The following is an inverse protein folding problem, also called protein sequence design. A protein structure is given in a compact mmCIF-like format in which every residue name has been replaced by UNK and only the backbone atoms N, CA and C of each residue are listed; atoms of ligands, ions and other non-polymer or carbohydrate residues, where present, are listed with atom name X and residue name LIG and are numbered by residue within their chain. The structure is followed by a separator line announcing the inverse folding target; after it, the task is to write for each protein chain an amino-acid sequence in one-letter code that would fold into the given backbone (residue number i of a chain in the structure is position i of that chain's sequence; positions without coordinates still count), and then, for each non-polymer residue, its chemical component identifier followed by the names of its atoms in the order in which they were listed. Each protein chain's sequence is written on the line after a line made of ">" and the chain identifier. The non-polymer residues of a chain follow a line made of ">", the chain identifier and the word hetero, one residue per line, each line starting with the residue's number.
data_IF_295593517034
#
_entry.id   IF_295593517034
#
_cell.length_a   1.000
_cell.length_b   1.000
_cell.length_c   1.000
_cell.angle_alpha   90.00
_cell.angle_beta   90.00
_cell.angle_gamma   90.00
#
_symmetry.space_group_name_H-M   'P 1'
#
loop_
_entity.id
_entity.type
_entity.pdbx_description
1 polymer ?
#
# COMPACT_ATOMS: atom_id res chain seq x y z
N UNK A 1 -23.83 -31.88 -10.60
CA UNK A 1 -23.40 -30.78 -11.12
C UNK A 1 -23.19 -29.76 -10.30
N UNK A 2 -23.75 -29.54 -8.78
CA UNK A 2 -22.90 -28.28 -7.75
C UNK A 2 -21.78 -28.59 -7.36
N UNK A 3 -20.73 -29.64 -7.34
CA UNK A 3 -19.72 -30.02 -7.16
C UNK A 3 -18.82 -29.05 -7.79
N UNK A 4 -18.64 -29.03 -8.90
CA UNK A 4 -18.20 -28.40 -10.09
C UNK A 4 -18.22 -26.99 -10.23
N UNK A 5 -19.62 -26.84 -9.24
CA UNK A 5 -19.63 -24.96 -9.00
C UNK A 5 -18.85 -24.43 -7.85
N UNK A 6 -19.13 -25.37 -6.68
CA UNK A 6 -18.42 -25.25 -5.80
C UNK A 6 -16.80 -25.04 -5.60
N UNK A 7 -15.99 -26.06 -6.36
CA UNK A 7 -14.58 -26.03 -6.89
C UNK A 7 -14.07 -24.72 -7.30
N UNK A 8 -14.97 -24.27 -8.41
CA UNK A 8 -14.90 -23.12 -9.02
C UNK A 8 -14.52 -21.79 -8.23
N UNK A 9 -15.78 -21.33 -7.48
CA UNK A 9 -15.83 -20.77 -6.71
C UNK A 9 -14.41 -20.21 -5.75
N UNK A 10 -14.63 -21.98 -4.87
CA UNK A 10 -13.28 -21.52 -4.12
C UNK A 10 -11.67 -21.23 -4.34
N UNK A 11 -11.87 -21.66 -6.25
CA UNK A 11 -10.42 -21.69 -6.94
C UNK A 11 -10.44 -19.84 -7.46
N UNK A 12 -11.29 -19.25 -7.69
CA UNK A 12 -11.62 -17.95 -7.93
C UNK A 12 -11.25 -16.92 -6.66
N UNK A 13 -11.96 -17.23 -5.33
CA UNK A 13 -11.34 -16.66 -4.40
C UNK A 13 -9.86 -17.09 -4.19
N UNK A 14 -8.62 -17.63 -4.36
CA UNK A 14 -7.63 -17.94 -4.22
C UNK A 14 -6.81 -17.69 -5.45
N UNK A 15 -7.28 -17.43 -6.57
CA UNK A 15 -6.51 -16.42 -7.75
C UNK A 15 -6.33 -15.10 -7.65
N UNK A 16 -7.89 -14.51 -6.48
CA UNK A 16 -7.80 -13.00 -6.92
C UNK A 16 -6.94 -13.12 -5.48
N UNK A 17 -7.06 -13.64 -4.49
CA UNK A 17 -5.62 -13.50 -3.28
C UNK A 17 -4.52 -13.58 -3.76
N UNK A 18 -4.43 -14.41 -4.55
CA UNK A 18 -2.80 -14.65 -5.38
C UNK A 18 -2.20 -13.47 -5.59
N UNK A 19 -3.33 -12.75 -6.74
CA UNK A 19 -3.42 -12.03 -7.64
C UNK A 19 -2.64 -10.86 -6.93
N UNK A 20 -3.65 -10.34 -5.38
CA UNK A 20 -3.86 -9.41 -4.39
C UNK A 20 -2.20 -9.37 -3.94
N UNK A 21 -1.86 -10.37 -3.45
CA UNK A 21 -0.88 -11.28 -2.73
C UNK A 21 0.59 -10.37 -3.81
N UNK A 22 0.62 -10.94 -4.88
CA UNK A 22 1.63 -10.42 -6.05
C UNK A 22 1.62 -9.39 -6.00
N UNK A 23 0.30 -8.89 -6.06
CA UNK A 23 0.26 -7.31 -6.50
C UNK A 23 0.89 -6.37 -5.51
N UNK A 24 0.48 -6.00 -4.42
CA UNK A 24 0.89 -6.29 -2.85
C UNK A 24 2.85 -6.13 -2.83
N UNK A 25 3.29 -7.23 -2.86
CA UNK A 25 4.23 -7.52 -3.19
C UNK A 25 5.72 -6.75 -4.03
N UNK A 26 4.94 -6.47 -5.58
CA UNK A 26 5.36 -5.97 -6.67
C UNK A 26 5.58 -4.05 -5.49
N UNK A 27 4.61 -3.66 -5.23
CA UNK A 27 4.51 -2.77 -4.64
C UNK A 27 4.95 -2.42 -3.59
N UNK A 28 5.76 -3.05 -2.61
CA UNK A 28 6.60 -3.46 -1.28
C UNK A 28 7.68 -3.18 -1.80
N UNK A 29 8.28 -3.85 -2.76
CA UNK A 29 9.69 -3.74 -3.49
C UNK A 29 10.14 -2.55 -4.13
N UNK A 30 9.10 -1.85 -4.59
CA UNK A 30 9.05 -0.58 -5.35
C UNK A 30 9.28 0.90 -4.34
N UNK A 31 8.90 0.73 -3.20
CA UNK A 31 9.01 1.07 -1.89
C UNK A 31 10.60 2.03 -1.91
N UNK A 32 11.15 3.51 -2.33
CA UNK A 32 12.34 3.64 -1.94
C UNK A 32 12.67 4.07 -3.25
N UNK A 33 11.97 3.81 -4.44
CA UNK A 33 12.84 4.50 -5.94
C UNK A 33 11.53 5.34 -6.30
N UNK A 34 10.30 4.82 -6.98
CA UNK A 34 9.12 5.96 -7.19
C UNK A 34 8.13 5.18 -7.00
N UNK A 35 7.64 5.52 -5.58
CA UNK A 35 6.10 5.17 -5.06
C UNK A 35 5.03 5.73 -5.91
N UNK A 36 5.78 6.80 -6.62
CA UNK A 36 4.56 7.49 -7.12
C UNK A 36 4.69 7.65 -8.52
N UNK A 37 4.82 6.37 -9.50
CA UNK A 37 4.76 5.80 -10.55
C UNK A 37 3.25 5.80 -11.13
N UNK A 38 3.14 5.74 -11.83
CA UNK A 38 1.89 5.04 -12.73
C UNK A 38 1.73 3.51 -12.79
N UNK A 39 2.61 2.95 -12.66
CA UNK A 39 2.76 1.72 -12.45
C UNK A 39 2.61 1.09 -11.04
N UNK A 40 2.08 1.71 -9.98
CA UNK A 40 1.96 0.94 -8.73
C UNK A 40 0.81 1.92 -8.76
N UNK A 41 -0.12 3.39 -9.01
CA UNK A 41 -1.19 3.67 -9.28
C UNK A 41 -1.87 2.56 -9.92
N UNK A 42 -1.51 2.04 -11.14
CA UNK A 42 -2.51 0.84 -11.38
C UNK A 42 -2.93 -0.42 -10.90
N UNK A 43 -1.29 -0.85 -10.44
CA UNK A 43 -1.84 -2.07 -9.09
C UNK A 43 -2.58 -1.91 -8.25
N UNK A 44 -2.44 -0.50 -7.41
CA UNK A 44 -3.58 0.01 -6.22
C UNK A 44 -5.16 -0.56 -7.37
N UNK A 45 -5.03 0.42 -8.16
CA UNK A 45 -6.33 0.30 -9.28
C UNK A 45 -6.31 -1.23 -8.80
N UNK A 46 -6.47 -2.11 -9.71
CA UNK A 46 -6.26 -3.20 -10.15
C UNK A 46 -6.94 -4.26 -8.47
N UNK A 47 -6.06 -3.63 -7.82
CA UNK A 47 -6.31 -4.48 -5.93
C UNK A 47 -7.91 -4.22 -5.40
N UNK A 48 -7.79 -2.39 -6.21
CA UNK A 48 -9.20 -1.73 -5.47
C UNK A 48 -9.91 -2.58 -6.37
N UNK A 49 -9.89 -2.93 -7.27
CA UNK A 49 -11.32 -3.33 -8.23
C UNK A 49 -11.38 -5.13 -8.13
N UNK A 50 -10.64 -5.50 -7.69
CA UNK A 50 -10.78 -7.42 -7.08
C UNK A 50 -11.28 -7.29 -5.85
N UNK A 51 -11.32 -6.02 -5.06
CA UNK A 51 -12.18 -6.19 -3.38
C UNK A 51 -13.78 -6.39 -3.61
N UNK A 52 -14.44 -5.79 -4.28
CA UNK A 52 -15.63 -6.27 -4.16
C UNK A 52 -16.24 -7.52 -5.10
N UNK A 53 -15.46 -8.08 -5.70
CA UNK A 53 -15.42 -9.46 -6.40
C UNK A 53 -14.90 -10.44 -5.26
N UNK A 54 -13.69 -9.84 -4.46
CA UNK A 54 -13.67 -10.59 -3.12
C UNK A 54 -14.64 -10.95 -2.09
N UNK A 55 -15.48 -9.58 -2.03
CA UNK A 55 -16.27 -10.06 -1.29
C UNK A 55 -17.70 -10.31 -1.58
N UNK A 56 -17.92 -10.41 -2.93
CA UNK A 56 -19.16 -11.33 -3.23
C UNK A 56 -19.01 -12.82 -3.02
N UNK A 57 -17.53 -12.75 -3.61
CA UNK A 57 -17.07 -14.38 -3.31
C UNK A 57 -17.62 -15.12 -1.93
N UNK A 58 -16.65 -14.22 -0.82
CA UNK A 58 -16.49 -14.71 0.55
C UNK A 58 -18.25 -14.78 0.91
N UNK A 59 -18.33 -14.12 0.76
CA UNK A 59 -20.27 -14.46 0.73
C UNK A 59 -20.89 -15.10 0.71
N UNK A 60 -20.68 -15.90 -0.85
CA UNK A 60 -21.18 -16.47 -1.87
C UNK A 60 -20.90 -18.19 -0.88
N UNK A 61 -19.85 -18.06 -0.29
CA UNK A 61 -18.95 -19.27 0.22
C UNK A 61 -19.52 -19.21 1.79
N UNK A 62 -19.43 -17.77 2.00
CA UNK A 62 -20.28 -18.45 3.88
C UNK A 62 -21.92 -18.62 3.69
N UNK A 63 -22.16 -18.18 3.10
CA UNK A 63 -23.26 -18.77 2.39
C UNK A 63 -23.54 -19.94 2.24
N UNK A 64 -23.06 -20.74 1.23
CA UNK A 64 -22.42 -22.30 1.19
C UNK A 64 -22.28 -23.19 2.34
N UNK A 65 -21.04 -22.55 3.35
CA UNK A 65 -20.88 -23.03 4.66
C UNK A 65 -21.94 -23.46 5.19
N UNK A 66 -22.69 -22.55 5.89
CA UNK A 66 -24.40 -22.74 6.79
C UNK A 66 -24.92 -23.23 5.91
N UNK A 67 -24.93 -23.88 4.98
CA UNK A 67 -25.72 -24.40 4.06
C UNK A 67 -25.14 -26.00 4.37
N UNK A 68 -24.28 -26.42 4.84
CA UNK A 68 -23.53 -27.46 4.65
C UNK A 68 -22.94 -27.97 3.17
N UNK A 69 -23.09 -26.96 2.20
CA UNK A 69 -22.40 -27.50 0.86
C UNK A 69 -20.71 -27.06 0.72
N UNK A 70 -20.04 -26.83 1.65
CA UNK A 70 -18.86 -26.35 1.83
C UNK A 70 -18.51 -26.85 3.16
N UNK A 71 -17.57 -27.68 3.13
CA UNK A 71 -16.83 -28.26 4.14
C UNK A 71 -15.90 -27.31 5.38
N UNK A 72 -15.73 -26.80 5.95
CA UNK A 72 -14.26 -25.83 6.89
C UNK A 72 -13.36 -26.23 6.56
N UNK A 73 -12.57 -27.77 6.04
CA UNK A 73 -11.40 -28.04 5.84
C UNK A 73 -11.31 -27.80 4.43
N UNK A 74 -12.12 -27.85 3.52
CA UNK A 74 -11.89 -26.91 2.46
C UNK A 74 -11.72 -24.93 2.16
N UNK A 75 -11.53 -24.65 3.62
CA UNK A 75 -11.53 -23.56 2.97
C UNK A 75 -10.16 -23.09 3.60
N UNK A 76 -9.20 -24.17 4.41
CA UNK A 76 -8.31 -23.67 4.98
C UNK A 76 -7.47 -22.87 4.10
N UNK A 77 -7.05 -23.30 2.71
CA UNK A 77 -6.21 -22.63 1.43
C UNK A 77 -6.54 -20.86 1.13
N UNK A 78 -8.23 -20.99 1.84
CA UNK A 78 -9.10 -19.13 1.10
C UNK A 78 -8.25 -18.86 2.85
N UNK A 79 -8.57 -19.25 3.77
CA UNK A 79 -7.58 -18.55 5.20
C UNK A 79 -6.50 -18.41 5.37
N UNK A 80 -5.85 -18.86 4.88
CA UNK A 80 -3.85 -19.28 5.09
C UNK A 80 -3.85 -17.92 3.93
N UNK A 81 -4.43 -17.95 2.45
CA UNK A 81 -3.90 -16.97 1.77
C UNK A 81 -4.65 -15.00 2.00
N UNK A 82 -5.50 -15.41 2.88
CA UNK A 82 -6.07 -13.96 3.38
C UNK A 82 -5.52 -13.62 4.24
N UNK A 83 -4.69 -14.50 5.67
CA UNK A 83 -3.59 -14.82 6.61
C UNK A 83 -2.52 -13.93 5.77
N UNK A 84 -1.99 -14.30 4.73
CA UNK A 84 -0.95 -13.72 3.57
C UNK A 84 -0.63 -12.40 3.13
N UNK A 85 -2.54 -12.54 2.35
CA UNK A 85 -2.23 -11.09 2.22
C UNK A 85 -2.48 -9.94 3.34
N UNK A 86 -2.98 -9.97 4.40
CA UNK A 86 -3.16 -9.48 5.72
C UNK A 86 -1.59 -9.17 6.01
N UNK A 87 -0.64 -9.70 5.37
CA UNK A 87 0.90 -9.70 6.49
C UNK A 87 1.19 -8.79 5.58
N UNK A 88 0.91 -9.47 4.04
CA UNK A 88 1.99 -8.40 2.74
C UNK A 88 1.25 -6.90 3.09
N UNK A 89 0.55 -6.60 3.33
CA UNK A 89 -0.14 -5.55 3.84
C UNK A 89 0.36 -4.95 4.60
N UNK A 90 0.54 -5.67 5.77
CA UNK A 90 1.28 -4.50 7.14
C UNK A 90 2.56 -4.44 6.70
N UNK A 91 3.37 -5.11 5.99
CA UNK A 91 4.98 -5.11 5.85
C UNK A 91 4.76 -4.20 4.40
N UNK A 92 4.04 -3.72 3.86
CA UNK A 92 3.94 -2.43 2.91
C UNK A 92 3.55 -1.16 3.94
N UNK A 93 2.72 -1.48 4.35
CA UNK A 93 1.89 -0.13 5.43
C UNK A 93 3.52 -0.04 6.04
N UNK A 94 4.10 -0.63 6.81
CA UNK A 94 5.33 -0.36 7.83
C UNK A 94 6.41 0.27 7.15
N UNK A 95 6.83 0.02 5.64
CA UNK A 95 7.26 0.27 4.78
C UNK A 95 7.23 2.00 4.41
N UNK A 96 6.03 2.09 3.83
CA UNK A 96 5.29 3.75 3.91
C UNK A 96 5.21 4.26 5.03
N UNK A 97 5.08 4.01 6.08
CA UNK A 97 5.39 4.86 7.28
C UNK A 97 6.66 5.04 7.32
N UNK A 98 7.91 4.05 7.48
CA UNK A 98 9.12 4.64 7.71
C UNK A 98 9.52 5.64 6.60
N UNK A 99 8.94 5.29 5.29
CA UNK A 99 9.53 6.58 4.21
C UNK A 99 9.41 7.42 4.71
N UNK A 100 7.85 8.02 5.06
CA UNK A 100 6.93 9.15 5.38
C UNK A 100 7.78 10.00 7.04
N UNK A 101 8.52 9.19 7.87
CA UNK A 101 8.63 9.79 9.02
C UNK A 101 10.06 10.14 8.32
N UNK A 102 10.57 9.53 7.47
CA UNK A 102 12.11 10.03 6.92
C UNK A 102 11.79 11.03 6.16
N UNK A 103 11.40 11.02 4.95
CA UNK A 103 11.29 12.42 4.72
C UNK A 103 10.40 13.35 5.10
N UNK A 104 9.81 13.66 6.09
CA UNK A 104 9.27 14.54 7.53
C UNK A 104 10.64 15.18 7.97
N UNK A 105 11.59 14.72 8.45
CA UNK A 105 13.04 14.62 9.04
C UNK A 105 13.95 15.68 7.90
N UNK A 106 13.76 14.88 6.90
CA UNK A 106 14.68 15.54 5.27
C UNK A 106 14.03 17.00 5.40
N UNK A 107 12.37 17.06 5.30
CA UNK A 107 11.77 18.84 5.30
C UNK A 107 12.27 19.44 6.24
N UNK A 108 12.16 19.10 7.24
CA UNK A 108 12.48 19.61 8.44
C UNK A 108 13.91 20.23 8.43
N UNK A 109 14.53 19.45 7.87
CA UNK A 109 16.42 19.86 8.09
C UNK A 109 16.61 20.93 6.64
N UNK A 110 15.54 20.82 5.36
CA UNK A 110 15.84 21.79 4.63
C UNK A 110 14.93 23.21 4.96
N UNK A 111 14.21 22.75 5.92
CA UNK A 111 13.70 24.21 6.23
C UNK A 111 14.91 25.04 7.05
N UNK A 112 15.12 24.56 8.04
CA UNK A 112 15.98 25.36 8.73
C UNK A 112 17.10 25.88 7.90
N UNK A 113 17.83 24.94 6.58
CA UNK A 113 18.79 25.49 6.09
C UNK A 113 18.35 26.76 5.44
N UNK A 114 17.05 26.36 4.83
CA UNK A 114 16.40 27.87 4.26
C UNK A 114 16.07 28.93 5.38
N UNK A 115 16.09 28.97 6.31
CA UNK A 115 16.13 29.82 7.32
C UNK A 115 17.27 30.80 8.24
N UNK A 116 18.53 29.49 7.59
CA UNK A 116 19.74 30.14 8.08
C UNK A 116 20.12 31.28 6.54
N UNK A 117 19.69 30.56 5.52
CA UNK A 117 19.90 31.61 4.00
C UNK A 117 19.60 32.63 4.10
N UNK A 118 18.02 32.71 4.65
CA UNK A 118 17.53 33.94 4.59
C UNK A 118 17.75 34.85 5.54
N UNK A 119 18.38 34.23 7.00
CA UNK A 119 18.87 35.24 8.20
C UNK A 119 20.29 35.76 7.53
N UNK A 120 21.31 34.73 6.72
CA UNK A 120 22.30 35.32 6.04
C UNK A 120 22.47 36.50 5.16
N UNK A 121 21.22 36.53 4.38
CA UNK A 121 21.34 37.63 3.01
C UNK A 121 20.42 38.84 3.76
N UNK A 122 19.65 38.76 5.04
CA UNK A 122 19.37 40.14 5.23
C UNK A 122 20.54 40.37 6.30
N UNK A 123 21.54 39.70 7.02
CA UNK A 123 22.57 40.48 7.32
C UNK A 123 23.90 41.06 5.97
N UNK A 124 23.70 40.39 5.10
CA UNK A 124 24.42 40.73 4.07
C UNK A 124 23.99 42.44 3.58
N UNK A 125 22.66 42.06 3.12
CA UNK A 125 21.80 43.41 2.62
C UNK A 125 21.99 44.76 3.52
N UNK A 126 22.14 44.42 4.68
CA UNK A 126 22.46 45.45 5.89
C UNK A 126 23.89 46.48 6.02
N UNK A 127 24.60 45.22 5.79
CA UNK A 127 26.11 45.61 5.51
C UNK A 127 26.10 46.51 4.34
N UNK A 128 25.04 46.16 3.14
CA UNK A 128 25.59 47.03 1.98
C UNK A 128 25.04 48.17 2.16
N UNK A 129 23.87 48.46 3.18
CA UNK A 129 23.33 49.98 3.37
C UNK A 129 24.28 50.84 3.98
N UNK A 130 25.30 50.26 4.94
CA UNK A 130 25.92 51.09 5.81
C UNK A 130 27.25 51.15 5.00
N UNK A 131 27.85 50.74 4.05
CA UNK A 131 28.73 51.20 3.26
C UNK A 131 28.24 52.40 2.63
N UNK A 132 27.22 52.43 2.20
CA UNK A 132 26.14 53.68 1.08
C UNK A 132 26.39 54.68 1.59
N UNK A 133 26.44 55.09 3.02
CA UNK A 133 26.03 56.12 4.01
C UNK A 133 27.38 56.52 4.55
N UNK A 134 28.27 56.01 4.07
CA UNK A 134 29.57 56.46 4.59
C UNK A 134 30.52 56.59 3.82
#
# INVERSE_FOLDING_TARGET
>A
MQYSARILILKEAEEIFQNIIAKINKISNSVGEDIFSRDIDDLLKEISQSIPRLQMIISEILSQLSRNEIKPAELEKIIYLSGLATESFGVLENKLKSLADSDAKRIEQLSKIYDQIKSAVSFASRGINIKRKT
#
